data_IF_710534291812
#
_entry.id   IF_710534291812
#
_cell.length_a   1.000
_cell.length_b   1.000
_cell.length_c   1.000
_cell.angle_alpha   90.00
_cell.angle_beta   90.00
_cell.angle_gamma   90.00
#
_symmetry.space_group_name_H-M   'P 1'
#
loop_
_entity.id
_entity.type
_entity.pdbx_description
1 polymer ?
#
# COMPACT_ATOMS: atom_id res chain seq x y z
N UNK A 1 11.86 7.29 2.26
CA UNK A 1 11.65 6.08 1.37
C UNK A 1 10.43 5.85 0.62
N UNK A 2 10.66 5.24 -0.34
CA UNK A 2 8.85 4.86 -0.97
C UNK A 2 8.18 3.99 -0.11
N UNK A 3 7.38 3.81 -0.59
CA UNK A 3 6.43 2.23 0.31
C UNK A 3 6.04 1.43 -0.45
N UNK A 4 4.93 2.20 -1.87
CA UNK A 4 4.73 1.57 -2.54
C UNK A 4 5.70 0.66 -3.09
N UNK A 5 5.73 -0.40 -3.63
CA UNK A 5 6.72 -1.23 -4.43
C UNK A 5 7.53 -1.22 -3.86
N UNK A 6 8.44 -0.91 -2.57
CA UNK A 6 9.38 -1.10 -1.51
C UNK A 6 10.06 -1.92 -2.31
N UNK A 7 11.50 -1.73 -2.49
CA UNK A 7 12.60 -2.86 -2.72
C UNK A 7 12.59 -4.17 -1.94
N UNK A 8 12.88 -3.31 -0.76
CA UNK A 8 12.96 -4.53 0.36
C UNK A 8 12.02 -5.39 0.79
N UNK A 9 10.72 -4.71 0.60
CA UNK A 9 9.76 -5.67 0.98
C UNK A 9 9.29 -6.72 -0.41
N UNK A 10 9.61 -6.16 -1.52
CA UNK A 10 9.42 -7.08 -2.65
C UNK A 10 10.60 -8.58 -2.82
N UNK A 11 12.15 -8.01 -2.11
CA UNK A 11 12.78 -9.06 -1.81
C UNK A 11 12.39 -9.91 -1.09
N UNK A 12 11.80 -9.20 0.00
CA UNK A 12 11.41 -9.96 0.96
C UNK A 12 10.44 -11.12 0.91
N UNK A 13 9.62 -10.91 0.15
CA UNK A 13 8.48 -11.87 -0.35
C UNK A 13 8.84 -12.66 -1.40
N UNK A 14 10.48 -12.58 -2.50
CA UNK A 14 10.67 -13.01 -3.20
C UNK A 14 11.80 -14.45 -2.20
N UNK A 15 12.29 -13.75 -1.46
CA UNK A 15 13.15 -14.48 -0.32
C UNK A 15 12.10 -15.72 0.35
N UNK A 16 10.85 -15.05 0.91
CA UNK A 16 9.74 -16.15 1.80
C UNK A 16 9.41 -17.26 0.74
N UNK A 17 8.94 -16.71 -0.41
CA UNK A 17 8.83 -17.88 -1.79
C UNK A 17 9.79 -18.92 -1.62
N UNK A 18 10.74 -18.16 -1.78
CA UNK A 18 12.21 -19.50 -1.79
C UNK A 18 12.47 -20.09 -0.44
N UNK A 19 11.53 -20.00 0.42
CA UNK A 19 11.63 -20.95 1.81
C UNK A 19 12.99 -20.04 2.90
N UNK A 20 13.65 -19.02 2.08
CA UNK A 20 14.39 -18.63 3.45
C UNK A 20 13.97 -17.40 3.85
N UNK A 21 13.04 -17.98 5.04
CA UNK A 21 12.49 -17.29 6.43
C UNK A 21 13.78 -16.14 7.29
N UNK A 22 14.50 -16.60 7.08
CA UNK A 22 15.65 -15.73 7.62
C UNK A 22 15.87 -14.32 7.35
N UNK A 23 15.92 -14.38 5.86
CA UNK A 23 16.37 -13.47 5.41
C UNK A 23 15.14 -12.50 4.80
N UNK A 24 13.84 -13.71 4.82
CA UNK A 24 12.57 -12.04 4.37
C UNK A 24 12.13 -11.87 5.72
N UNK A 25 12.85 -12.05 7.20
CA UNK A 25 11.90 -11.04 8.06
C UNK A 25 13.14 -10.26 8.84
N UNK A 26 15.02 -10.18 8.24
CA UNK A 26 15.85 -9.39 8.23
C UNK A 26 15.48 -8.09 7.42
N UNK A 27 14.98 -8.20 5.83
CA UNK A 27 14.57 -7.34 5.06
C UNK A 27 13.24 -6.18 5.48
N UNK A 28 12.33 -7.21 5.88
CA UNK A 28 11.26 -6.67 6.82
C UNK A 28 11.36 -5.57 8.06
N UNK A 29 12.30 -6.51 8.65
CA UNK A 29 12.66 -5.63 9.96
C UNK A 29 13.40 -4.20 9.82
N UNK A 30 14.31 -4.31 8.61
CA UNK A 30 15.09 -2.63 7.95
C UNK A 30 13.89 -1.92 7.80
N UNK A 31 13.23 -2.71 6.71
CA UNK A 31 12.15 -2.05 6.05
C UNK A 31 11.31 -1.25 7.15
N UNK A 32 10.89 -1.84 8.43
CA UNK A 32 10.29 -1.23 9.42
C UNK A 32 10.91 -0.30 10.02
N UNK A 33 12.00 -0.46 10.51
CA UNK A 33 12.95 0.35 11.14
C UNK A 33 13.42 1.74 10.44
N UNK A 34 13.23 1.74 9.05
CA UNK A 34 13.28 3.06 8.44
C UNK A 34 12.07 3.83 8.17
N UNK A 35 10.84 3.34 8.32
CA UNK A 35 9.56 3.67 8.09
C UNK A 35 9.19 4.17 9.58
N UNK A 36 10.03 3.79 10.82
CA UNK A 36 10.12 4.47 12.16
C UNK A 36 11.00 5.21 12.01
N UNK A 37 11.66 5.48 11.11
CA UNK A 37 13.20 6.71 11.39
C UNK A 37 12.69 7.73 10.66
N UNK A 38 11.84 7.43 9.61
CA UNK A 38 11.06 8.11 8.75
C UNK A 38 10.24 8.93 9.31
N UNK A 39 9.27 8.01 9.73
CA UNK A 39 7.95 8.58 10.65
C UNK A 39 8.06 9.68 11.39
N UNK A 40 9.38 9.71 12.55
CA UNK A 40 9.70 10.18 13.43
C UNK A 40 10.40 11.46 13.26
N UNK A 41 10.61 11.58 12.09
CA UNK A 41 11.14 12.53 11.74
C UNK A 41 10.81 12.92 10.83
N UNK A 42 9.07 13.13 10.74
CA UNK A 42 8.30 13.78 10.26
C UNK A 42 7.82 13.63 9.03
N UNK A 43 8.38 12.43 8.23
CA UNK A 43 8.16 12.25 6.98
C UNK A 43 6.98 12.16 6.73
N UNK A 44 6.42 12.42 5.50
CA UNK A 44 5.50 12.36 4.87
C UNK A 44 4.88 11.67 3.21
N UNK A 45 4.03 9.84 3.61
CA UNK A 45 3.98 9.07 2.77
C UNK A 45 2.85 8.98 2.22
N UNK A 46 2.14 9.68 2.60
CA UNK A 46 0.34 9.46 2.31
C UNK A 46 0.06 10.30 0.96
N UNK A 47 -0.67 9.56 0.16
CA UNK A 47 -0.85 9.82 -0.96
C UNK A 47 -2.53 10.40 -1.20
N UNK A 48 -2.46 11.15 -0.18
CA UNK A 48 -4.12 11.98 0.08
C UNK A 48 -3.84 13.28 -0.86
N UNK A 49 -4.26 13.80 -1.56
CA UNK A 49 -4.83 14.79 -2.24
C UNK A 49 -5.56 15.60 -2.01
N UNK A 50 -6.22 15.46 -0.61
CA UNK A 50 -7.21 16.05 0.51
C UNK A 50 -6.50 16.44 1.86
N UNK A 51 -6.73 17.61 2.42
CA UNK A 51 -6.02 18.05 3.71
C UNK A 51 -7.01 17.48 4.28
N UNK A 52 -6.52 16.11 5.50
CA UNK A 52 -6.92 14.77 6.19
C UNK A 52 -6.25 15.39 7.62
N UNK A 53 -7.37 14.96 8.69
CA UNK A 53 -6.92 15.34 10.26
C UNK A 53 -5.95 13.99 10.70
N UNK A 54 -5.99 12.98 9.76
CA UNK A 54 -5.79 11.95 10.02
C UNK A 54 -4.45 11.63 9.03
N UNK A 55 -4.19 12.73 8.46
CA UNK A 55 -2.69 12.51 7.39
C UNK A 55 -1.30 11.74 8.30
N UNK A 56 -0.84 10.64 7.40
CA UNK A 56 0.11 9.80 7.79
C UNK A 56 -0.05 9.51 8.86
N UNK A 57 -1.64 8.97 10.16
CA UNK A 57 -1.72 8.20 10.71
C UNK A 57 -1.95 7.13 10.13
N UNK A 58 -1.65 5.84 10.12
CA UNK A 58 -1.96 4.71 8.59
C UNK A 58 -3.35 4.06 9.43
N UNK A 59 -2.40 3.94 11.09
CA UNK A 59 -3.49 3.25 11.79
C UNK A 59 -4.81 3.69 12.14
N UNK A 60 -5.06 5.08 11.85
CA UNK A 60 -6.37 5.53 11.88
C UNK A 60 -7.08 5.63 10.65
N UNK A 61 -6.52 6.17 9.69
CA UNK A 61 -7.02 6.05 8.47
C UNK A 61 -7.50 4.76 8.56
N UNK A 62 -6.74 3.51 8.52
CA UNK A 62 -7.73 2.05 8.06
C UNK A 62 -8.38 1.85 8.76
N UNK A 63 -8.27 2.24 9.98
CA UNK A 63 -9.35 1.90 11.09
C UNK A 63 -10.48 2.37 10.75
N UNK A 64 -10.86 3.84 10.51
CA UNK A 64 -12.05 4.20 10.20
C UNK A 64 -12.76 3.89 8.65
N UNK A 65 -11.93 4.16 7.83
CA UNK A 65 -11.94 3.12 6.68
C UNK A 65 -12.64 1.43 6.48
N UNK A 66 -12.22 1.09 7.62
CA UNK A 66 -13.17 -0.16 7.89
C UNK A 66 -14.18 -0.65 8.34
N UNK A 67 -14.22 0.88 9.30
CA UNK A 67 -15.36 1.27 10.20
C UNK A 67 -16.76 1.25 9.18
N UNK A 68 -16.67 2.05 8.67
CA UNK A 68 -17.21 3.24 7.53
C UNK A 68 -17.60 1.50 6.52
N UNK A 69 -16.84 1.38 5.84
CA UNK A 69 -16.97 0.48 4.79
C UNK A 69 -17.23 0.80 3.72
N UNK A 70 -17.01 1.97 3.28
CA UNK A 70 -17.71 3.01 2.40
C UNK A 70 -16.69 2.78 0.89
N UNK A 71 -15.01 3.19 1.15
CA UNK A 71 -14.47 3.03 0.09
C UNK A 71 -13.49 2.81 0.67
N UNK A 72 -12.21 2.74 0.29
CA UNK A 72 -10.37 2.10 0.39
C UNK A 72 -9.97 3.65 0.72
N UNK A 73 -8.74 3.52 1.67
CA UNK A 73 -8.33 4.95 1.49
C UNK A 73 -7.23 4.86 0.25
N UNK A 74 -6.46 5.87 -0.04
CA UNK A 74 -5.81 6.36 -0.62
C UNK A 74 -4.82 5.55 -1.71
N UNK A 75 -3.77 5.37 -0.26
CA UNK A 75 -3.01 4.15 -0.31
C UNK A 75 -3.36 3.34 -0.89
N UNK A 76 -4.34 2.58 -0.53
CA UNK A 76 -4.57 1.49 -1.13
C UNK A 76 -5.29 1.35 -3.13
N UNK A 77 -5.19 2.74 -3.22
CA UNK A 77 -5.99 2.54 -4.18
C UNK A 77 -5.47 2.22 -5.49
N UNK A 78 -4.16 2.57 -5.98
CA UNK A 78 -3.17 1.68 -7.06
C UNK A 78 -2.78 0.26 -6.76
N UNK A 79 -2.36 -0.44 -5.42
CA UNK A 79 -2.60 -1.37 -5.99
C UNK A 79 -4.29 -2.22 -6.04
N UNK A 80 -5.18 -1.61 -6.18
CA UNK A 80 -6.30 -2.12 -6.11
C UNK A 80 -6.36 -2.04 -7.75
N UNK A 81 -6.45 -0.84 -8.36
CA UNK A 81 -6.47 -0.28 -9.74
C UNK A 81 -5.82 -1.28 -10.38
N UNK A 82 -4.57 -1.64 -10.15
CA UNK A 82 -3.44 -2.74 -10.62
C UNK A 82 -4.33 -4.06 -11.31
N UNK A 83 -5.20 -4.86 -10.26
CA UNK A 83 -5.81 -6.03 -10.56
C UNK A 83 -7.08 -5.61 -11.38
N UNK A 84 -7.79 -4.41 -10.72
CA UNK A 84 -8.89 -3.99 -11.86
C UNK A 84 -8.61 -3.59 -13.58
N UNK A 85 -7.50 -2.69 -13.37
CA UNK A 85 -7.20 -2.84 -14.98
C UNK A 85 -6.92 -4.22 -15.65
N UNK A 86 -5.98 -5.14 -14.61
CA UNK A 86 -5.79 -6.17 -15.57
C UNK A 86 -7.22 -7.19 -15.62
N UNK A 87 -7.94 -7.07 -14.98
CA UNK A 87 -9.39 -7.86 -14.74
C UNK A 87 -10.17 -7.25 -16.35
N UNK A 88 -10.03 -5.74 -16.38
CA UNK A 88 -10.70 -5.12 -17.27
C UNK A 88 -10.43 -5.61 -18.49
N UNK A 89 -9.00 -5.74 -18.70
CA UNK A 89 -8.47 -6.02 -20.29
C UNK A 89 -9.10 -6.94 -21.08
N UNK A 90 -9.26 -7.96 -19.77
CA UNK A 90 -10.33 -9.31 -20.35
C UNK A 90 -11.45 -9.03 -21.35
N UNK A 91 -11.86 -7.81 -21.25
CA UNK A 91 -13.00 -7.48 -22.20
C UNK A 91 -12.33 -6.21 -22.94
N UNK A 92 -11.86 -5.77 -23.24
CA UNK A 92 -11.03 -4.38 -23.76
C UNK A 92 -11.64 -3.30 -23.26
N UNK A 93 -11.49 -3.55 -21.81
CA UNK A 93 -11.91 -2.04 -20.75
C UNK A 93 -13.70 -2.05 -21.22
N UNK A 94 -14.79 -2.24 -21.81
CA UNK A 94 -15.72 -2.34 -21.95
C UNK A 94 -16.50 -1.90 -20.87
N UNK A 95 -16.48 -2.75 -19.93
CA UNK A 95 -16.77 -2.28 -18.20
C UNK A 95 -16.50 -0.59 -18.11
N UNK A 96 -15.99 -0.06 -18.46
CA UNK A 96 -15.52 1.23 -17.74
C UNK A 96 -16.57 2.15 -17.96
N UNK A 97 -17.46 1.89 -19.76
CA UNK A 97 -18.36 3.10 -19.77
C UNK A 97 -20.09 2.68 -19.16
N UNK A 98 -19.58 1.36 -18.25
CA UNK A 98 -21.21 1.28 -17.12
C UNK A 98 -20.66 1.50 -15.94
N UNK A 99 -19.91 1.82 -15.70
CA UNK A 99 -19.52 2.55 -13.97
C UNK A 99 -20.35 3.53 -13.85
N UNK A 100 -21.24 4.17 -12.55
CA UNK A 100 -21.73 5.09 -12.31
C UNK A 100 -20.98 5.75 -11.21
#
# INVERSE_FOLDING_TARGET
MVIDGNEKETQAMLAFNAGDKKLARELEQEFLDELKEMKAAGGDHCSCKEPCRHHGDCVSCVAMHRAHRDHLPNCFHDMVNERLLSLSSLTEHSIAGKLK
#
